data_IF_484063963082
#
_entry.id   IF_484063963082
#
_cell.length_a   1.000
_cell.length_b   1.000
_cell.length_c   1.000
_cell.angle_alpha   90.00
_cell.angle_beta   90.00
_cell.angle_gamma   90.00
#
_symmetry.space_group_name_H-M   'P 1'
#
loop_
_entity.id
_entity.type
_entity.pdbx_description
1 polymer ?
#
# COMPACT_ATOMS: atom_id res chain seq x y z
N UNK A 1 44.71 -6.11 22.14
CA UNK A 1 43.71 -6.85 22.27
C UNK A 1 42.60 -6.25 23.52
N UNK A 2 43.05 -5.18 24.32
CA UNK A 2 41.67 -5.07 25.60
C UNK A 2 41.53 -3.56 24.93
N UNK A 3 42.37 -2.69 23.97
CA UNK A 3 42.32 -1.36 23.32
C UNK A 3 41.33 -1.54 22.53
N UNK A 4 40.85 -3.26 21.47
CA UNK A 4 40.44 -3.10 20.83
C UNK A 4 38.62 -3.84 21.32
N UNK A 5 38.45 -4.27 22.21
CA UNK A 5 37.66 -4.70 23.15
C UNK A 5 37.13 -3.61 23.53
N UNK A 6 37.81 -2.66 24.28
CA UNK A 6 37.28 -1.33 24.96
C UNK A 6 36.20 -0.47 23.92
N UNK A 7 37.02 -0.70 22.26
CA UNK A 7 36.28 0.09 21.18
C UNK A 7 34.90 -0.44 20.80
N UNK A 8 35.20 -2.03 20.53
CA UNK A 8 33.96 -2.75 20.25
C UNK A 8 32.90 -2.81 21.22
N UNK A 9 33.01 -2.29 22.91
CA UNK A 9 32.12 -2.22 23.59
C UNK A 9 31.52 -0.88 23.65
N UNK A 10 32.27 0.30 23.34
CA UNK A 10 32.05 1.57 23.15
C UNK A 10 30.91 2.00 21.61
N UNK A 11 31.38 1.16 20.59
CA UNK A 11 30.43 1.04 19.71
C UNK A 11 29.27 0.36 19.96
N UNK A 12 29.13 -0.61 20.66
CA UNK A 12 27.61 -1.41 20.98
C UNK A 12 26.72 -0.96 21.62
N UNK A 13 27.39 -0.26 22.75
CA UNK A 13 26.75 0.43 23.77
C UNK A 13 26.06 1.75 22.69
N UNK A 14 26.59 2.15 22.40
CA UNK A 14 26.70 4.38 21.39
C UNK A 14 25.34 3.36 20.31
N UNK A 15 25.51 2.05 19.82
CA UNK A 15 24.56 1.50 18.64
C UNK A 15 23.34 0.99 19.70
N UNK A 16 23.29 0.56 20.80
CA UNK A 16 22.03 0.13 21.27
C UNK A 16 21.59 1.32 21.94
N UNK A 17 22.19 2.56 22.30
CA UNK A 17 21.34 4.11 22.95
C UNK A 17 20.71 4.93 21.08
N UNK A 18 21.57 4.34 20.10
CA UNK A 18 20.46 4.78 18.97
C UNK A 18 19.69 4.35 18.35
N UNK A 19 19.37 3.17 18.33
CA UNK A 19 18.66 1.91 18.33
C UNK A 19 16.89 2.14 19.45
N UNK A 20 17.41 2.16 20.86
CA UNK A 20 16.63 2.55 21.88
C UNK A 20 15.88 3.83 21.36
N UNK A 21 16.52 4.89 21.13
CA UNK A 21 16.02 6.05 20.57
C UNK A 21 14.96 6.44 19.59
N UNK A 22 15.50 5.35 18.55
CA UNK A 22 14.67 5.23 17.22
C UNK A 22 13.46 4.73 17.96
N UNK A 23 13.42 3.43 18.62
CA UNK A 23 12.43 2.61 19.13
C UNK A 23 11.55 3.46 19.71
N UNK A 24 11.64 3.81 20.53
CA UNK A 24 10.89 4.75 21.19
C UNK A 24 9.91 6.12 20.75
N UNK A 25 10.79 6.58 19.56
CA UNK A 25 10.14 7.36 18.42
C UNK A 25 9.42 6.52 17.78
N UNK A 26 9.35 5.47 17.21
CA UNK A 26 8.73 4.46 16.16
C UNK A 26 7.69 4.00 17.40
N UNK A 27 7.71 4.01 18.76
CA UNK A 27 6.76 3.70 19.60
C UNK A 27 5.56 4.98 19.85
N UNK A 28 6.11 5.99 19.91
CA UNK A 28 5.28 7.38 19.97
C UNK A 28 4.25 7.43 18.78
N UNK A 29 5.14 7.41 17.52
CA UNK A 29 4.50 7.72 16.13
C UNK A 29 3.43 6.48 16.46
N UNK A 30 3.58 5.49 16.07
CA UNK A 30 2.52 3.78 16.03
C UNK A 30 1.67 4.66 17.43
N UNK A 31 1.63 4.72 18.51
CA UNK A 31 0.65 5.24 19.69
C UNK A 31 -0.46 6.17 18.97
N UNK A 32 0.32 7.43 17.73
CA UNK A 32 -0.55 9.01 17.38
C UNK A 32 -1.90 8.10 16.30
N UNK A 33 -0.88 6.88 15.85
CA UNK A 33 -2.09 6.32 14.58
C UNK A 33 -3.12 5.72 15.31
N UNK A 34 -2.79 4.41 16.20
CA UNK A 34 -3.56 3.61 17.04
C UNK A 34 -5.17 4.42 17.27
N UNK A 35 -4.92 5.90 18.17
CA UNK A 35 -5.71 6.62 18.50
C UNK A 35 -6.16 7.74 17.52
N UNK A 36 -5.73 7.85 16.96
CA UNK A 36 -6.18 8.28 15.73
C UNK A 36 -6.07 9.76 16.00
N UNK A 37 -5.01 10.51 17.01
CA UNK A 37 -5.01 12.32 17.09
C UNK A 37 -4.47 12.45 16.09
N UNK A 38 -3.37 12.21 14.85
CA UNK A 38 -3.74 13.22 14.11
C UNK A 38 -4.81 13.30 12.86
N UNK A 39 -5.47 12.38 13.17
CA UNK A 39 -6.65 12.23 12.13
C UNK A 39 -7.75 13.73 12.32
N UNK A 40 -7.84 14.09 11.10
CA UNK A 40 -8.73 14.95 11.02
C UNK A 40 -9.74 15.01 9.94
N UNK A 41 -10.75 15.18 10.08
CA UNK A 41 -11.56 14.71 8.62
C UNK A 41 -11.65 16.19 7.96
N UNK A 42 -11.37 17.21 8.23
CA UNK A 42 -11.48 18.01 7.19
C UNK A 42 -10.05 17.68 6.53
N UNK A 43 -9.17 17.60 6.79
CA UNK A 43 -7.81 17.64 6.25
C UNK A 43 -6.80 16.13 6.70
N UNK A 44 -6.82 15.08 6.11
CA UNK A 44 -6.02 13.63 6.29
C UNK A 44 -4.56 13.87 6.36
N UNK A 45 -4.21 15.16 5.57
CA UNK A 45 -2.63 14.67 4.78
C UNK A 45 -1.73 14.38 6.03
N UNK A 46 -1.83 15.07 7.26
CA UNK A 46 -0.85 14.85 8.53
C UNK A 46 -0.64 13.13 8.94
N UNK A 47 -1.99 13.06 8.76
CA UNK A 47 -1.75 11.50 9.27
C UNK A 47 -1.48 10.47 8.19
N UNK A 48 -1.72 10.89 7.39
CA UNK A 48 -1.52 9.94 6.08
C UNK A 48 0.48 10.45 5.74
N UNK A 49 1.08 11.41 5.96
CA UNK A 49 2.70 11.54 6.11
C UNK A 49 2.97 10.82 7.59
N UNK A 50 2.12 10.63 8.53
CA UNK A 50 2.83 10.16 9.72
C UNK A 50 2.36 8.71 9.39
N UNK A 51 1.50 8.06 8.99
CA UNK A 51 1.55 6.59 8.90
C UNK A 51 2.86 6.15 7.53
N UNK A 52 2.99 7.08 7.05
CA UNK A 52 3.95 6.90 5.52
C UNK A 52 5.26 6.45 6.31
N UNK A 53 5.53 7.57 7.08
CA UNK A 53 6.91 7.33 8.10
C UNK A 53 6.84 6.36 8.80
N UNK A 54 6.07 5.87 9.68
CA UNK A 54 5.65 4.40 10.27
C UNK A 54 6.40 3.23 9.63
N UNK A 55 5.54 3.49 8.34
CA UNK A 55 5.77 2.11 7.55
C UNK A 55 7.04 2.34 6.35
N UNK A 56 7.66 3.24 6.61
CA UNK A 56 9.24 3.35 5.66
C UNK A 56 9.83 2.55 6.62
N UNK A 57 10.12 3.07 8.18
CA UNK A 57 10.91 2.72 9.04
C UNK A 57 10.57 0.95 9.20
N UNK A 58 9.81 0.35 9.25
CA UNK A 58 8.97 -0.92 9.44
C UNK A 58 9.66 -1.38 8.63
N UNK A 59 9.38 -1.38 7.16
CA UNK A 59 9.83 -1.93 6.09
C UNK A 59 11.24 -1.62 5.43
N UNK A 60 11.90 -0.95 5.92
CA UNK A 60 13.53 -0.44 5.59
C UNK A 60 14.09 -1.74 6.45
N UNK A 61 13.88 -1.95 7.85
CA UNK A 61 14.17 -2.87 9.03
C UNK A 61 14.27 -4.16 8.39
N UNK A 62 12.80 -4.48 7.45
CA UNK A 62 12.57 -6.12 7.49
C UNK A 62 12.80 -6.58 5.70
N UNK A 63 13.39 -5.23 4.93
CA UNK A 63 13.83 -5.41 3.84
C UNK A 63 15.12 -6.00 4.21
N UNK A 64 16.25 -5.69 5.09
CA UNK A 64 17.28 -5.78 5.63
C UNK A 64 17.43 -6.79 6.05
N UNK A 65 16.36 -7.33 6.78
CA UNK A 65 16.81 -9.09 7.50
C UNK A 65 15.87 -9.89 5.93
N UNK A 66 14.99 -9.64 5.59
CA UNK A 66 14.93 -10.64 4.64
C UNK A 66 15.93 -10.85 3.56
N UNK A 67 16.71 -9.34 2.65
CA UNK A 67 17.58 -9.72 2.12
C UNK A 67 18.88 -10.23 2.88
N UNK A 68 19.28 -10.29 4.40
CA UNK A 68 20.24 -10.68 4.66
C UNK A 68 19.76 -12.55 4.49
N UNK A 69 18.66 -12.84 4.88
CA UNK A 69 18.16 -14.45 4.84
C UNK A 69 18.29 -14.21 3.60
N UNK A 70 18.18 -14.13 2.47
CA UNK A 70 18.31 -14.42 1.23
C UNK A 70 19.92 -14.45 0.68
N UNK A 71 20.26 -13.51 1.07
CA UNK A 71 22.07 -13.62 1.08
C UNK A 71 22.32 -15.13 1.67
N UNK A 72 21.99 -15.55 2.69
CA UNK A 72 22.32 -16.50 3.70
C UNK A 72 21.68 -17.95 2.45
N UNK A 73 20.69 -17.61 2.31
CA UNK A 73 20.25 -18.81 1.59
C UNK A 73 20.95 -19.19 -0.07
N UNK A 74 21.32 -18.22 -0.50
CA UNK A 74 22.03 -18.21 -1.90
C UNK A 74 23.49 -18.67 -1.50
N UNK A 75 24.23 -18.59 -0.42
CA UNK A 75 25.50 -19.34 0.49
C UNK A 75 25.19 -20.64 0.28
N UNK A 76 23.87 -20.73 1.29
CA UNK A 76 23.81 -22.01 1.30
C UNK A 76 23.13 -23.30 0.44
N UNK A 77 23.68 -22.71 -0.88
CA UNK A 77 23.08 -23.46 -2.15
C UNK A 77 24.10 -24.79 -2.30
N UNK A 78 22.79 -25.92 -2.23
CA UNK A 78 23.40 -26.81 -2.28
C UNK A 78 23.84 -27.72 -2.98
N UNK A 79 25.57 -27.96 -3.30
CA UNK A 79 25.87 -28.96 -3.88
C UNK A 79 25.43 -30.23 -4.04
N UNK A 80 24.78 -30.73 -4.67
CA UNK A 80 24.08 -31.86 -5.01
C UNK A 80 25.46 -32.96 -5.62
N UNK A 81 26.17 -33.73 -4.49
CA UNK A 81 26.94 -34.67 -4.59
C UNK A 81 25.86 -35.88 -4.48
N UNK A 82 25.78 -36.81 -5.71
CA UNK A 82 25.35 -38.08 -5.89
C UNK A 82 25.25 -39.24 -4.33
N UNK A 83 23.92 -38.48 -3.95
CA UNK A 83 23.86 -39.60 -2.38
C UNK A 83 23.22 -40.37 -2.97
N UNK A 84 23.14 -41.84 -2.73
CA UNK A 84 22.28 -43.09 -3.06
C UNK A 84 20.71 -43.27 -2.63
N UNK A 85 20.34 -41.61 -1.94
CA UNK A 85 19.01 -41.71 -1.09
C UNK A 85 18.48 -40.64 -2.34
N UNK A 86 16.81 -41.23 -2.89
CA UNK A 86 15.98 -40.41 -3.67
C UNK A 86 15.49 -39.52 -2.90
N UNK A 87 14.97 -39.60 -1.81
CA UNK A 87 14.05 -38.20 -1.09
C UNK A 87 15.17 -37.22 -0.48
N UNK A 88 16.11 -37.07 -0.15
CA UNK A 88 16.89 -35.94 0.41
C UNK A 88 17.49 -35.08 -1.24
N UNK A 89 17.22 -35.61 -2.51
CA UNK A 89 17.86 -35.35 -3.63
C UNK A 89 16.45 -34.95 -4.68
N UNK A 90 15.15 -35.22 -3.90
CA UNK A 90 13.89 -34.82 -4.76
C UNK A 90 13.38 -33.37 -3.81
N UNK A 91 13.13 -33.75 -2.38
CA UNK A 91 12.64 -33.22 -1.70
C UNK A 91 13.48 -31.68 -1.29
N UNK A 92 14.50 -31.45 -1.19
CA UNK A 92 15.59 -30.68 -1.12
C UNK A 92 15.41 -29.32 -1.95
N UNK A 93 15.69 -29.81 -3.53
CA UNK A 93 15.35 -29.11 -4.52
C UNK A 93 13.89 -28.21 -4.23
N UNK A 94 12.81 -29.19 -3.75
CA UNK A 94 11.57 -28.46 -3.74
C UNK A 94 11.47 -27.60 -2.53
N UNK A 95 11.68 -28.12 -1.86
CA UNK A 95 12.02 -27.13 -0.43
C UNK A 95 12.26 -25.99 -0.35
N UNK A 96 13.57 -26.14 -1.22
CA UNK A 96 14.77 -24.85 -1.26
C UNK A 96 14.12 -23.81 -2.15
N UNK A 97 13.45 -24.07 -3.88
CA UNK A 97 12.61 -23.44 -4.39
C UNK A 97 11.52 -22.79 -3.81
N UNK A 98 10.55 -23.36 -2.98
CA UNK A 98 9.35 -22.68 -2.23
C UNK A 98 10.00 -21.78 -1.28
N UNK A 99 10.94 -21.80 -0.30
CA UNK A 99 11.87 -20.65 0.51
C UNK A 99 12.61 -19.73 -0.43
N UNK A 100 13.15 -19.96 -1.36
CA UNK A 100 13.35 -19.28 -2.50
C UNK A 100 12.15 -18.37 -3.01
N UNK A 101 11.23 -18.96 -3.20
CA UNK A 101 9.77 -18.52 -3.79
C UNK A 101 9.84 -17.11 -2.61
N UNK A 102 9.62 -17.93 -1.50
CA UNK A 102 9.04 -16.90 -0.51
C UNK A 102 9.49 -15.74 0.09
N UNK A 103 10.92 -16.08 -0.52
CA UNK A 103 11.66 -14.54 -0.19
C UNK A 103 11.88 -13.92 -0.69
N UNK A 104 11.86 -14.45 -2.39
CA UNK A 104 11.46 -13.40 -2.90
C UNK A 104 10.05 -12.26 -3.21
N UNK A 105 9.24 -13.22 -2.96
CA UNK A 105 7.92 -12.66 -2.49
C UNK A 105 8.01 -11.77 -1.40
N UNK A 106 8.43 -12.24 -0.50
CA UNK A 106 8.38 -11.10 0.60
C UNK A 106 9.97 -9.70 0.67
N UNK A 107 10.59 -9.76 -0.58
CA UNK A 107 11.30 -9.15 -1.10
C UNK A 107 10.28 -7.75 -1.47
N UNK A 108 9.91 -8.59 -2.74
CA UNK A 108 8.57 -7.78 -3.35
C UNK A 108 8.02 -6.45 -2.28
N UNK A 109 7.39 -7.62 -1.81
CA UNK A 109 6.52 -6.96 -0.52
C UNK A 109 6.86 -5.69 0.16
N UNK A 110 8.22 -6.07 0.55
CA UNK A 110 8.85 -4.98 1.27
C UNK A 110 8.61 -3.96 0.57
N UNK A 111 9.75 -3.74 -0.51
CA UNK A 111 9.86 -2.75 -2.16
C UNK A 111 8.76 -2.66 -1.89
N UNK A 112 7.56 -3.15 -2.48
CA UNK A 112 6.60 -2.31 -2.92
C UNK A 112 5.97 -1.21 -2.17
N UNK A 113 5.68 -2.12 -0.74
CA UNK A 113 5.35 -1.39 0.45
C UNK A 113 6.30 0.26 0.75
N UNK A 114 7.66 0.04 1.05
CA UNK A 114 8.69 0.89 0.76
C UNK A 114 8.48 1.97 -0.28
N UNK A 115 8.33 1.79 -1.33
CA UNK A 115 8.10 2.57 -2.59
C UNK A 115 6.37 3.46 -2.58
N UNK A 116 5.12 2.29 -2.09
CA UNK A 116 4.02 3.13 -1.59
C UNK A 116 4.05 3.95 -0.66
N UNK A 117 4.92 4.20 0.43
CA UNK A 117 5.19 4.59 1.48
C UNK A 117 5.86 6.07 0.99
N UNK A 118 6.70 5.98 0.67
CA UNK A 118 7.61 7.15 -0.29
C UNK A 118 6.67 7.82 -1.08
N UNK A 119 6.31 7.54 -2.11
CA UNK A 119 5.07 8.35 -2.77
C UNK A 119 3.94 9.00 -1.89
N UNK A 120 4.24 8.48 -1.14
CA UNK A 120 3.10 8.85 0.32
C UNK A 120 3.29 10.25 0.86
N UNK A 121 4.68 10.16 1.18
CA UNK A 121 5.70 11.25 1.21
C UNK A 121 5.72 12.83 1.02
N UNK A 122 6.31 11.92 -0.45
CA UNK A 122 6.05 13.30 -1.68
C UNK A 122 4.74 13.98 -1.62
N UNK A 123 4.28 15.13 -1.19
CA UNK A 123 3.97 16.01 -1.64
C UNK A 123 4.06 15.98 -3.23
N UNK A 124 3.78 15.43 -4.25
CA UNK A 124 4.01 14.72 -5.67
C UNK A 124 4.66 16.40 -7.08
N UNK A 125 4.08 17.44 -5.82
CA UNK A 125 4.51 18.49 -6.54
C UNK A 125 5.99 19.15 -6.15
N UNK A 126 6.68 18.39 -5.48
CA UNK A 126 7.75 18.35 -5.20
C UNK A 126 8.81 17.54 -5.62
N UNK A 127 8.92 16.26 -6.03
CA UNK A 127 9.62 15.58 -6.79
C UNK A 127 9.63 15.84 -8.49
N UNK A 128 11.07 16.31 -8.49
CA UNK A 128 11.29 17.12 -10.13
C UNK A 128 10.95 15.61 -11.35
N UNK A 129 11.15 14.62 -11.10
CA UNK A 129 10.85 13.23 -12.24
C UNK A 129 8.94 13.38 -12.21
N UNK A 130 8.85 13.47 -10.95
CA UNK A 130 7.30 13.42 -11.14
C UNK A 130 6.42 14.64 -11.92
N UNK A 131 7.29 15.59 -11.35
CA UNK A 131 6.96 16.88 -11.99
C UNK A 131 6.83 17.54 -12.87
N UNK A 132 8.11 16.83 -13.85
CA UNK A 132 8.43 17.00 -14.92
C UNK A 132 6.67 16.54 -16.16
N UNK A 133 6.93 15.18 -15.77
CA UNK A 133 5.72 13.98 -15.72
C UNK A 133 4.16 14.67 -16.31
N UNK A 134 3.89 15.40 -15.22
CA UNK A 134 2.73 15.92 -14.25
C UNK A 134 2.58 17.11 -15.22
N UNK A 135 3.64 18.12 -15.52
CA UNK A 135 3.64 19.50 -15.97
C UNK A 135 3.60 19.14 -17.81
N UNK A 136 4.28 17.92 -18.39
CA UNK A 136 4.25 17.60 -19.74
C UNK A 136 2.25 16.65 -20.15
N UNK A 137 2.22 16.39 -19.20
CA UNK A 137 0.59 15.72 -19.27
C UNK A 137 -0.03 15.53 -18.25
N UNK A 138 -0.85 16.92 -17.40
CA UNK A 138 -1.25 16.86 -16.49
C UNK A 138 -2.61 16.10 -16.29
N UNK A 139 -3.19 15.86 -17.72
CA UNK A 139 -4.38 14.59 -17.65
C UNK A 139 -3.80 13.33 -17.12
N UNK A 140 -2.29 13.34 -16.47
CA UNK A 140 -1.87 11.99 -16.04
C UNK A 140 -2.36 11.85 -14.48
N UNK A 141 -2.59 13.55 -14.02
CA UNK A 141 -2.87 13.06 -12.58
C UNK A 141 -3.22 12.26 -11.63
N UNK A 142 -4.42 11.85 -12.56
CA UNK A 142 -5.30 10.76 -11.78
C UNK A 142 -4.65 9.36 -11.66
N UNK A 143 -3.20 8.18 -12.07
CA UNK A 143 -2.19 7.71 -11.71
C UNK A 143 -2.04 7.50 -10.20
N UNK A 144 -1.59 9.14 -9.86
CA UNK A 144 -1.30 8.73 -8.57
C UNK A 144 -2.57 8.11 -7.00
N UNK A 145 -3.73 7.63 -7.87
CA UNK A 145 -5.22 6.98 -7.13
C UNK A 145 -4.16 5.32 -7.65
N UNK A 146 -3.94 5.51 -8.49
CA UNK A 146 -3.60 3.94 -9.21
C UNK A 146 -1.74 3.16 -8.73
N UNK A 147 -1.76 4.14 -7.93
CA UNK A 147 -0.03 3.59 -7.40
C UNK A 147 -0.07 2.11 -6.67
N UNK A 148 -1.25 1.06 -6.56
CA UNK A 148 -1.64 -0.07 -6.45
C UNK A 148 -1.56 -0.95 -7.84
N UNK A 149 -1.66 -0.23 -8.91
CA UNK A 149 -1.50 -1.11 -10.63
C UNK A 149 -0.07 -1.04 -10.55
N UNK A 150 1.10 -0.32 -9.97
CA UNK A 150 2.66 -0.74 -10.74
C UNK A 150 2.86 -1.78 -9.96
N UNK A 151 2.61 -2.18 -8.79
CA UNK A 151 3.07 -3.64 -8.27
C UNK A 151 2.23 -4.85 -9.28
N UNK A 152 1.43 -4.50 -9.04
CA UNK A 152 0.80 -5.81 -10.32
C UNK A 152 1.52 -6.29 -11.57
N UNK A 153 1.61 -5.13 -12.68
CA UNK A 153 2.13 -5.41 -13.60
C UNK A 153 3.48 -5.83 -13.30
N UNK A 154 4.22 -4.96 -12.76
CA UNK A 154 6.15 -5.66 -12.13
C UNK A 154 6.15 -6.65 -12.00
N UNK A 155 4.92 -7.07 -10.60
CA UNK A 155 5.43 -8.47 -10.14
C UNK A 155 5.14 -9.79 -11.44
N UNK A 156 3.99 -9.35 -12.18
CA UNK A 156 3.64 -10.22 -13.38
C UNK A 156 4.74 -10.67 -14.09
N UNK A 157 5.52 -9.39 -15.09
CA UNK A 157 6.67 -9.44 -15.68
C UNK A 157 7.80 -10.33 -14.85
N UNK A 158 8.05 -9.99 -13.81
CA UNK A 158 9.12 -10.93 -13.11
C UNK A 158 8.73 -12.06 -12.72
N UNK A 159 7.70 -12.59 -12.56
CA UNK A 159 7.12 -14.09 -12.59
C UNK A 159 7.09 -15.15 -14.06
N UNK A 160 6.29 -14.17 -14.98
CA UNK A 160 6.25 -14.41 -16.17
C UNK A 160 7.48 -15.40 -16.43
N UNK A 161 8.89 -13.95 -16.49
CA UNK A 161 10.11 -14.28 -17.08
C UNK A 161 10.38 -15.89 -15.92
N UNK A 162 10.46 -15.82 -14.66
CA UNK A 162 10.62 -16.84 -13.78
C UNK A 162 9.73 -18.44 -14.22
N UNK A 163 8.54 -18.26 -14.88
CA UNK A 163 8.10 -19.36 -15.31
C UNK A 163 8.86 -19.93 -16.45
N UNK A 164 8.85 -18.75 -17.39
CA UNK A 164 9.66 -18.95 -18.58
C UNK A 164 10.79 -20.07 -18.76
N UNK A 165 11.67 -19.45 -17.52
CA UNK A 165 13.08 -20.22 -17.27
C UNK A 165 12.96 -21.38 -16.93
N UNK A 166 11.87 -21.82 -15.53
CA UNK A 166 12.11 -23.06 -14.63
C UNK A 166 11.04 -24.22 -15.61
N UNK A 167 9.66 -23.45 -16.20
CA UNK A 167 9.01 -24.85 -16.68
C UNK A 167 9.48 -25.11 -17.85
N UNK A 168 9.58 -23.77 -18.72
CA UNK A 168 9.88 -23.83 -20.37
C UNK A 168 8.14 -24.00 -20.92
N UNK A 169 8.21 -23.37 -22.52
CA UNK A 169 7.01 -23.35 -22.64
C UNK A 169 6.16 -23.97 -23.16
N UNK A 170 6.57 -25.61 -23.47
CA UNK A 170 6.14 -26.81 -23.72
C UNK A 170 5.45 -27.95 -22.68
N UNK A 171 5.34 -27.24 -21.55
CA UNK A 171 5.03 -27.93 -20.45
C UNK A 171 3.29 -27.30 -19.72
N UNK A 172 2.73 -27.31 -20.45
CA UNK A 172 1.26 -26.68 -20.43
C UNK A 172 0.59 -27.34 -18.38
N UNK A 173 1.15 -28.08 -17.84
CA UNK A 173 0.30 -28.76 -16.83
C UNK A 173 1.64 -27.49 -15.89
N UNK A 174 2.82 -27.75 -15.63
CA UNK A 174 3.41 -26.97 -14.89
C UNK A 174 3.42 -25.12 -15.34
N UNK A 175 3.07 -24.83 -16.50
CA UNK A 175 2.30 -23.81 -16.24
C UNK A 175 1.15 -23.07 -15.75
N UNK A 176 -0.10 -23.66 -15.95
CA UNK A 176 -1.29 -23.62 -15.14
C UNK A 176 -0.92 -23.35 -13.55
N UNK A 177 -0.26 -25.00 -13.21
CA UNK A 177 0.11 -24.70 -11.73
C UNK A 177 0.92 -23.51 -11.12
N UNK A 178 1.91 -23.20 -11.93
CA UNK A 178 2.68 -21.88 -11.35
C UNK A 178 1.69 -20.68 -11.99
N UNK A 179 0.97 -20.26 -13.09
CA UNK A 179 0.27 -18.99 -12.72
C UNK A 179 -0.80 -19.32 -11.72
N UNK A 180 -1.65 -20.00 -11.51
CA UNK A 180 -2.34 -20.12 -9.98
C UNK A 180 -1.12 -20.57 -8.66
N UNK A 181 -0.32 -20.98 -8.65
CA UNK A 181 0.63 -20.28 -7.24
C UNK A 181 1.40 -18.64 -7.49
N UNK A 182 1.59 -18.51 -8.70
CA UNK A 182 2.21 -17.13 -8.82
C UNK A 182 0.63 -15.83 -8.91
N UNK A 183 -0.70 -16.21 -8.83
CA UNK A 183 -1.96 -15.27 -9.14
C UNK A 183 -2.11 -15.53 -7.15
N UNK A 184 -2.39 -16.35 -6.58
CA UNK A 184 -2.58 -16.77 -4.95
C UNK A 184 -1.41 -15.86 -4.51
N UNK A 185 -0.06 -15.79 -4.88
CA UNK A 185 0.81 -15.18 -4.03
C UNK A 185 0.69 -13.72 -4.32
N UNK A 186 -0.05 -13.23 -5.35
CA UNK A 186 -0.10 -11.87 -5.66
C UNK A 186 -1.03 -11.33 -4.87
N UNK A 187 -2.22 -11.92 -5.26
CA UNK A 187 -3.12 -11.51 -4.24
C UNK A 187 -2.90 -11.12 -3.00
N UNK A 188 -2.12 -12.35 -2.32
CA UNK A 188 -2.00 -11.95 -0.80
C UNK A 188 -1.14 -11.24 -0.78
N UNK A 189 0.17 -11.21 -1.08
CA UNK A 189 0.86 -9.35 -1.12
C UNK A 189 0.07 -8.86 -1.38
N UNK A 190 -0.98 -8.53 -2.12
CA UNK A 190 -1.68 -7.13 -2.30
C UNK A 190 -2.86 -6.79 -1.50
N UNK A 191 -3.23 -7.63 -1.03
CA UNK A 191 -4.33 -8.05 -0.01
C UNK A 191 -3.60 -7.54 1.34
N UNK A 192 -2.21 -8.25 1.55
CA UNK A 192 -1.30 -7.10 2.48
C UNK A 192 -1.16 -5.95 2.52
N UNK A 193 -0.44 -5.51 1.36
CA UNK A 193 -0.43 -3.83 0.88
C UNK A 193 -1.94 -2.98 1.38
N UNK A 194 -3.11 -3.28 0.69
CA UNK A 194 -4.22 -3.12 0.89
C UNK A 194 -4.59 -2.33 2.15
N UNK A 195 -4.30 -3.87 2.91
CA UNK A 195 -4.61 -3.40 4.54
C UNK A 195 -3.61 -2.85 5.34
N UNK A 196 -2.88 -1.99 4.47
CA UNK A 196 -1.97 -1.36 5.76
C UNK A 196 -1.81 0.23 5.43
N UNK A 197 -2.88 0.58 4.18
CA UNK A 197 -3.29 1.83 3.84
C UNK A 197 -4.58 2.10 4.56
N UNK A 198 -4.60 3.60 4.93
CA UNK A 198 -6.20 3.85 5.79
C UNK A 198 -7.21 3.64 5.00
N UNK A 199 -7.88 3.51 5.75
CA UNK A 199 -9.21 2.41 5.48
C UNK A 199 -10.25 3.63 4.16
N UNK A 200 -9.99 4.91 5.15
CA UNK A 200 -11.02 5.73 4.26
C UNK A 200 -10.55 6.06 2.94
N UNK A 201 -9.55 5.24 2.53
CA UNK A 201 -9.15 5.38 1.10
C UNK A 201 -9.15 4.17 0.32
N UNK A 202 -10.08 2.92 0.70
CA UNK A 202 -10.64 1.88 0.21
C UNK A 202 -11.30 2.06 -1.32
N UNK A 203 -12.21 3.33 -0.66
CA UNK A 203 -13.09 3.28 -2.09
C UNK A 203 -12.22 3.96 -3.56
N UNK A 204 -11.03 4.65 -3.00
CA UNK A 204 -10.24 5.54 -3.71
C UNK A 204 -9.75 4.16 -5.11
N UNK A 205 -9.50 2.74 -3.87
CA UNK A 205 -8.72 1.60 -4.88
C UNK A 205 -9.91 0.77 -6.01
N UNK A 206 -11.51 1.76 -5.95
CA UNK A 206 -11.82 0.09 -6.18
C UNK A 206 -11.89 0.16 -8.38
N UNK A 207 -11.56 1.14 -8.49
CA UNK A 207 -11.71 1.08 -9.99
C UNK A 207 -10.06 0.65 -10.36
N UNK A 208 -9.18 1.00 -9.51
CA UNK A 208 -8.30 -0.01 -9.92
C UNK A 208 -7.82 -0.83 -10.77
N UNK A 209 -8.46 -2.25 -10.31
CA UNK A 209 -8.30 -3.30 -11.01
C UNK A 209 -8.79 -3.09 -12.91
N UNK A 210 -10.33 -2.43 -12.30
CA UNK A 210 -11.22 -2.25 -14.22
C UNK A 210 -10.17 -1.62 -15.20
N UNK A 211 -9.14 -0.37 -14.39
CA UNK A 211 -8.55 0.83 -15.42
C UNK A 211 -7.25 -0.56 -15.66
N UNK A 212 -6.89 -1.27 -14.78
CA UNK A 212 -5.34 -1.61 -15.36
C UNK A 212 -6.24 -2.54 -16.63
N UNK A 213 -7.10 -3.51 -16.54
CA UNK A 213 -7.50 -4.47 -17.45
C UNK A 213 -7.96 -3.52 -19.16
N UNK A 214 -8.71 -2.18 -18.98
CA UNK A 214 -8.45 -1.30 -19.62
C UNK A 214 -7.58 -0.59 -20.31
N UNK A 215 -6.82 -0.58 -19.74
CA UNK A 215 -5.54 -0.42 -20.22
C UNK A 215 -4.67 -1.10 -21.11
N UNK A 216 -4.38 -2.38 -20.14
CA UNK A 216 -3.70 -3.47 -20.96
C UNK A 216 -4.29 -4.18 -21.82
N UNK A 217 -5.91 -3.69 -22.39
CA UNK A 217 -6.71 -3.86 -23.39
C UNK A 217 -6.37 -3.41 -24.93
N UNK A 218 -6.09 -1.84 -24.09
CA UNK A 218 -5.78 -0.83 -25.15
C UNK A 218 -4.40 -1.48 -25.80
N UNK A 219 -3.27 -1.89 -25.11
CA UNK A 219 -2.06 -1.72 -25.41
C UNK A 219 -2.32 -2.91 -26.15
N UNK A 220 -2.81 -4.36 -26.07
CA UNK A 220 -3.02 -5.44 -26.52
C UNK A 220 -3.20 -5.12 -27.98
N UNK A 221 -4.58 -4.52 -28.27
CA UNK A 221 -5.11 -3.76 -29.39
C UNK A 221 -3.75 -2.78 -30.27
N UNK A 222 -3.17 -2.17 -29.69
CA UNK A 222 -2.25 -0.88 -30.16
C UNK A 222 -1.10 -1.94 -30.85
N UNK A 223 -0.12 -2.57 -29.98
CA UNK A 223 1.10 -3.87 -30.12
C UNK A 223 0.38 -4.91 -31.33
N UNK A 224 -0.50 -5.09 -31.43
CA UNK A 224 -1.04 -5.99 -32.17
C UNK A 224 -1.71 -7.43 -31.50
N UNK A 225 -1.61 -8.27 -32.16
CA UNK A 225 -2.34 -9.27 -31.33
C UNK A 225 -1.29 -10.25 -30.36
N UNK A 226 -1.03 -10.79 -29.25
CA UNK A 226 -0.33 -11.12 -28.65
C UNK A 226 -0.63 -12.61 -28.56
N UNK A 227 0.66 -13.61 -29.08
CA UNK A 227 0.76 -14.66 -29.93
C UNK A 227 1.39 -15.40 -29.16
N UNK A 228 0.64 -16.76 -28.16
CA UNK A 228 1.23 -17.57 -27.03
C UNK A 228 2.67 -17.71 -27.82
N UNK A 229 2.81 -18.21 -28.99
CA UNK A 229 4.35 -18.92 -29.62
C UNK A 229 5.07 -17.77 -29.57
N UNK A 230 5.16 -16.54 -30.30
CA UNK A 230 5.99 -15.48 -30.57
C UNK A 230 6.45 -14.56 -28.77
N UNK A 231 5.39 -14.36 -28.58
CA UNK A 231 5.33 -13.55 -27.36
C UNK A 231 4.85 -14.06 -25.85
N UNK A 232 5.73 -15.22 -25.39
CA UNK A 232 5.27 -16.18 -24.67
C UNK A 232 4.92 -16.00 -23.26
N UNK A 233 6.30 -14.47 -22.58
CA UNK A 233 6.59 -13.71 -21.63
C UNK A 233 5.04 -12.64 -21.53
N UNK A 234 5.10 -12.13 -22.15
CA UNK A 234 3.87 -11.17 -22.43
C UNK A 234 2.49 -11.79 -22.50
N UNK A 235 2.14 -12.71 -23.07
CA UNK A 235 1.25 -13.69 -22.88
C UNK A 235 0.77 -13.97 -21.42
N UNK A 236 1.63 -14.68 -20.99
CA UNK A 236 1.87 -14.89 -19.59
C UNK A 236 1.46 -13.99 -18.57
N UNK A 237 2.40 -12.35 -18.50
CA UNK A 237 2.21 -11.50 -17.66
C UNK A 237 0.51 -11.24 -18.21
N UNK A 238 0.04 -11.20 -19.13
CA UNK A 238 -1.24 -10.50 -19.12
C UNK A 238 -2.19 -11.80 -18.52
N UNK A 239 -2.07 -12.65 -19.01
CA UNK A 239 -2.68 -14.22 -18.00
C UNK A 239 -2.61 -13.54 -16.39
N UNK A 240 -1.66 -13.23 -15.72
CA UNK A 240 -1.47 -13.51 -14.35
C UNK A 240 -1.77 -12.02 -14.06
N UNK A 241 -1.83 -10.95 -14.71
CA UNK A 241 -2.56 -9.89 -14.04
C UNK A 241 -3.95 -10.02 -14.50
N UNK A 242 -4.40 -10.15 -15.38
CA UNK A 242 -6.13 -10.30 -15.56
C UNK A 242 -6.67 -11.07 -14.10
N UNK A 243 -5.96 -12.24 -13.78
CA UNK A 243 -6.55 -13.08 -12.94
C UNK A 243 -6.34 -12.34 -11.86
N UNK A 244 -4.99 -11.45 -11.48
CA UNK A 244 -4.67 -11.12 -10.27
C UNK A 244 -5.68 -10.06 -9.72
N UNK A 245 -5.53 -9.00 -10.68
CA UNK A 245 -6.53 -8.21 -11.32
C UNK A 245 -8.32 -8.24 -11.01
N UNK A 246 -8.39 -9.10 -11.21
CA UNK A 246 -10.58 -9.56 -10.86
C UNK A 246 -10.17 -9.78 -9.10
N UNK A 247 -9.15 -10.79 -8.76
CA UNK A 247 -8.98 -11.46 -7.46
C UNK A 247 -8.65 -9.49 -6.51
N UNK A 248 -8.28 -8.94 -6.85
CA UNK A 248 -8.05 -7.75 -6.23
C UNK A 248 -9.46 -6.96 -5.87
N UNK A 249 -9.63 -6.69 -6.99
CA UNK A 249 -11.21 -6.73 -7.18
C UNK A 249 -11.96 -6.88 -6.18
N UNK A 250 -12.44 -7.99 -5.89
CA UNK A 250 -13.21 -8.72 -4.57
C UNK A 250 -12.57 -8.29 -3.50
N UNK A 251 -11.28 -8.57 -3.71
CA UNK A 251 -10.84 -8.39 -1.98
C UNK A 251 -11.11 -6.63 -1.67
N UNK A 252 -10.94 -5.83 -2.75
CA UNK A 252 -10.88 -4.07 -1.91
C UNK A 252 -12.77 -4.23 -2.19
N UNK A 253 -13.67 -4.44 -2.75
CA UNK A 253 -15.11 -4.43 -2.50
C UNK A 253 -15.15 -5.12 -1.19
N UNK A 254 -15.34 -6.30 -0.75
CA UNK A 254 -15.30 -6.62 0.50
C UNK A 254 -14.93 -6.11 1.63
N UNK A 255 -13.43 -5.46 1.42
CA UNK A 255 -13.14 -4.37 2.72
C UNK A 255 -13.72 -3.19 2.81
N UNK A 256 -14.43 -2.75 1.68
CA UNK A 256 -15.28 -0.91 1.61
C UNK A 256 -16.30 -1.52 2.22
N UNK A 257 -16.91 -2.57 1.44
CA UNK A 257 -18.37 -3.23 2.24
C UNK A 257 -18.27 -3.10 3.48
N UNK A 258 -16.92 -3.32 4.30
CA UNK A 258 -17.05 -3.98 5.53
C UNK A 258 -17.02 -2.51 6.19
N UNK A 259 -15.99 -1.63 5.22
CA UNK A 259 -15.54 -0.23 6.29
C UNK A 259 -16.75 0.63 6.06
N UNK A 260 -17.67 0.26 4.82
CA UNK A 260 -19.21 1.09 5.12
C UNK A 260 -20.19 1.22 5.93
N UNK A 261 -20.61 -0.60 6.60
CA UNK A 261 -21.18 -0.95 7.30
C UNK A 261 -20.97 -0.27 8.61
N UNK A 262 -19.43 -0.41 9.11
CA UNK A 262 -19.14 0.10 10.13
C UNK A 262 -19.49 1.40 10.31
N UNK A 263 -19.38 2.15 9.64
CA UNK A 263 -19.17 3.75 8.57
C UNK A 263 -20.58 3.98 9.29
N UNK A 264 -22.06 3.42 8.82
CA UNK A 264 -22.96 3.57 8.77
C UNK A 264 -23.95 3.41 10.60
N UNK A 265 -23.19 2.17 10.65
CA UNK A 265 -23.69 2.16 12.25
C UNK A 265 -23.22 3.27 13.33
N UNK A 266 -22.02 3.39 13.40
CA UNK A 266 -21.21 4.81 13.76
C UNK A 266 -21.96 5.54 13.73
N UNK A 267 -22.28 6.45 11.82
CA UNK A 267 -23.31 7.76 11.62
C UNK A 267 -24.54 7.91 12.02
N UNK A 268 -25.18 6.68 12.08
CA UNK A 268 -26.42 6.26 12.47
C UNK A 268 -26.81 6.37 14.21
N UNK A 269 -26.11 6.37 15.02
CA UNK A 269 -25.32 6.35 16.07
C UNK A 269 -25.31 7.56 17.39
N UNK A 270 -24.31 8.25 15.98
CA UNK A 270 -24.42 10.15 16.98
C UNK A 270 -25.43 11.03 15.72
N UNK A 271 -25.76 10.19 14.46
CA UNK A 271 -27.36 10.70 14.34
C UNK A 271 -28.44 10.87 15.26
N UNK A 272 -28.51 9.88 16.12
CA UNK A 272 -30.00 9.96 17.04
C UNK A 272 -29.41 10.51 18.23
N UNK A 273 -27.86 10.61 18.86
CA UNK A 273 -27.38 11.23 19.68
C UNK A 273 -27.46 13.04 19.83
N UNK A 274 -27.92 13.76 20.61
CA UNK A 274 -28.39 15.01 21.07
C UNK A 274 -27.07 15.50 21.01
N UNK A 275 -25.72 14.86 21.72
CA UNK A 275 -24.59 15.39 21.66
C UNK A 275 -23.21 14.55 20.68
N UNK A 276 -23.53 14.51 19.71
CA UNK A 276 -22.48 14.06 19.08
C UNK A 276 -20.88 14.09 19.04
N UNK A 277 -20.09 13.21 19.67
CA UNK A 277 -18.82 12.68 19.79
C UNK A 277 -17.55 13.05 18.48
N UNK A 278 -16.94 14.11 18.73
CA UNK A 278 -15.88 13.85 17.66
C UNK A 278 -14.80 12.91 17.23
N UNK A 279 -14.64 12.12 18.34
CA UNK A 279 -13.74 10.90 18.59
C UNK A 279 -14.58 9.91 17.61
N UNK A 280 -15.72 10.07 17.93
CA UNK A 280 -16.65 9.00 16.90
C UNK A 280 -16.78 9.40 15.93
N UNK A 281 -16.86 10.53 14.88
CA UNK A 281 -17.20 11.07 13.99
C UNK A 281 -15.79 10.55 13.01
N UNK A 282 -14.23 10.78 13.81
CA UNK A 282 -13.23 10.20 12.97
C UNK A 282 -13.33 8.84 12.58
N UNK A 283 -13.90 8.33 13.68
CA UNK A 283 -13.93 6.65 13.42
C UNK A 283 -14.99 6.34 12.44
N UNK A 284 -15.73 6.84 12.43
CA UNK A 284 -16.71 7.20 11.10
C UNK A 284 -16.16 7.27 9.64
N UNK A 285 -15.29 8.44 9.83
CA UNK A 285 -14.50 8.53 8.73
C UNK A 285 -13.50 7.73 8.18
N UNK A 286 -12.74 7.82 9.05
CA UNK A 286 -11.99 6.27 9.27
C UNK A 286 -12.57 5.12 8.29
N UNK A 287 -13.34 4.67 8.92
CA UNK A 287 -14.11 3.64 8.52
C UNK A 287 -14.93 3.89 6.86
N UNK A 288 -15.24 4.82 6.51
CA UNK A 288 -16.65 4.85 5.50
C UNK A 288 -15.81 6.47 4.42
N UNK A 289 -14.45 6.75 4.79
CA UNK A 289 -14.29 7.02 3.63
C UNK A 289 -14.25 8.26 3.17
N UNK A 290 -14.40 8.79 1.85
CA UNK A 290 -14.69 10.36 1.19
C UNK A 290 -16.44 10.88 1.33
N UNK A 291 -16.72 9.11 1.04
CA UNK A 291 -18.58 9.33 1.40
C UNK A 291 -18.91 9.61 2.55
N UNK A 292 -18.30 9.24 3.88
CA UNK A 292 -19.10 9.04 4.65
C UNK A 292 -18.25 10.23 5.55
N UNK A 293 -17.10 11.41 5.13
CA UNK A 293 -16.42 12.25 5.03
C UNK A 293 -18.02 13.56 4.54
N UNK A 294 -18.26 13.18 3.32
CA UNK A 294 -19.32 14.65 2.78
C UNK A 294 -20.79 14.43 3.81
N UNK A 295 -21.11 12.84 3.87
CA UNK A 295 -22.61 13.09 4.96
C UNK A 295 -22.01 13.60 6.38
N UNK A 296 -20.71 13.54 7.05
CA UNK A 296 -20.65 13.96 8.26
C UNK A 296 -20.69 15.77 8.17
N UNK A 297 -20.07 16.47 6.92
CA UNK A 297 -19.82 17.42 6.62
C UNK A 297 -21.05 18.55 5.91
N UNK A 298 -22.01 17.82 5.76
CA UNK A 298 -23.08 18.07 4.95
C UNK A 298 -24.45 17.94 6.48
N UNK A 299 -24.11 17.71 7.01
CA UNK A 299 -24.83 17.24 8.72
C UNK A 299 -24.54 18.55 9.29
N UNK A 300 -25.95 19.82 9.68
CA UNK A 300 -25.32 20.45 10.38
C UNK A 300 -24.81 20.48 11.97
N UNK A 301 -25.48 19.23 12.49
CA UNK A 301 -25.05 19.24 13.77
C UNK A 301 -23.36 18.85 13.58
N UNK A 302 -22.96 17.56 12.77
CA UNK A 302 -21.44 16.89 13.22
C UNK A 302 -20.76 18.34 12.44
N UNK A 303 -21.15 18.71 11.44
CA UNK A 303 -20.17 20.30 11.27
C UNK A 303 -19.80 20.93 12.11
N UNK A 304 -20.82 21.16 13.28
CA UNK A 304 -20.46 22.17 14.37
C UNK A 304 -19.05 21.38 15.28
N UNK A 305 -19.29 20.30 15.39
CA UNK A 305 -18.46 19.17 16.30
C UNK A 305 -17.19 19.55 15.80
N UNK A 306 -17.06 18.90 14.40
CA UNK A 306 -15.63 19.10 13.92
C UNK A 306 -14.97 20.11 13.72
N UNK A 307 -16.02 21.25 13.39
CA UNK A 307 -15.36 23.28 13.49
C UNK A 307 -14.58 23.18 14.36
N UNK A 308 -15.42 22.87 15.24
CA UNK A 308 -15.28 23.54 16.82
C UNK A 308 -13.60 22.66 17.75
N UNK A 309 -13.48 21.27 17.19
CA UNK A 309 -12.33 20.76 17.20
C UNK A 309 -11.33 21.11 16.73
N UNK A 310 -11.25 21.18 14.84
CA UNK A 310 -10.30 21.26 13.91
C UNK A 310 -9.86 22.47 13.87
N UNK A 311 -10.72 23.44 14.31
CA UNK A 311 -10.54 24.78 14.00
C UNK A 311 -10.34 26.02 14.99
N UNK A 312 -9.80 25.13 16.00
CA UNK A 312 -9.74 26.09 17.89
C UNK A 312 -9.81 27.38 17.99
N UNK A 313 -9.24 28.19 16.72
CA UNK A 313 -9.08 29.60 16.25
C UNK A 313 -10.65 30.30 15.84
N UNK A 314 -11.12 29.70 15.66
CA UNK A 314 -13.27 30.57 15.50
C UNK A 314 -13.75 30.11 16.80
N UNK A 315 -13.49 30.88 17.48
CA UNK A 315 -14.07 31.00 18.82
C UNK A 315 -15.16 31.49 18.86
N UNK A 316 -15.87 31.97 17.33
CA UNK A 316 -17.29 32.39 17.54
C UNK A 316 -17.57 32.28 16.00
N UNK A 317 -17.78 30.67 15.80
CA UNK A 317 -19.40 30.48 14.74
C UNK A 317 -20.43 30.57 15.69
N UNK A 318 -20.99 31.27 15.67
CA UNK A 318 -22.43 31.23 16.38
C UNK A 318 -23.60 31.20 15.93
N UNK A 319 -23.30 30.89 14.37
CA UNK A 319 -24.23 31.11 13.20
C UNK A 319 -23.87 29.84 12.07
N UNK A 320 -25.10 29.41 11.14
CA UNK A 320 -24.56 29.05 9.91
C UNK A 320 -24.02 29.86 8.72
N UNK A 321 -24.03 31.48 8.70
CA UNK A 321 -23.66 32.52 8.20
C UNK A 321 -21.78 32.30 8.04
N UNK A 322 -21.12 32.06 9.51
CA UNK A 322 -19.40 31.74 9.55
C UNK A 322 -19.71 30.68 8.67
N UNK A 323 -19.86 29.29 8.98
CA UNK A 323 -19.96 27.73 8.56
C UNK A 323 -19.62 28.54 6.76
N UNK A 324 -21.13 29.36 6.03
CA UNK A 324 -20.87 29.36 4.47
C UNK A 324 -20.03 29.92 4.48
N UNK A 325 -18.89 31.38 5.02
CA UNK A 325 -17.76 32.02 5.06
C UNK A 325 -16.88 31.42 4.82
N UNK A 326 -16.56 30.15 5.68
CA UNK A 326 -15.61 29.47 6.05
C UNK A 326 -15.50 28.53 4.43
N UNK A 327 -16.78 28.18 3.83
CA UNK A 327 -16.89 27.21 3.28
C UNK A 327 -16.38 27.85 1.80
N UNK A 328 -17.17 29.15 1.51
CA UNK A 328 -16.20 30.25 0.64
C UNK A 328 -14.76 30.21 0.63
N UNK A 329 -13.77 30.53 1.70
CA UNK A 329 -12.38 30.93 1.89
C UNK A 329 -11.80 29.41 1.34
N UNK A 330 -12.50 28.44 1.79
CA UNK A 330 -12.07 27.18 1.92
C UNK A 330 -11.91 26.74 0.32
N UNK A 331 -13.43 27.06 -0.13
CA UNK A 331 -13.25 26.85 -2.17
C UNK A 331 -12.43 28.16 -2.53
N UNK A 332 -11.90 29.41 -2.38
CA UNK A 332 -11.17 29.51 -2.45
C UNK A 332 -9.69 29.24 -2.57
N UNK A 333 -9.43 29.26 -1.33
CA UNK A 333 -7.98 28.23 -1.23
C UNK A 333 -7.77 26.53 -2.10
N UNK A 334 -9.17 26.33 -2.40
CA UNK A 334 -8.83 25.40 -3.06
C UNK A 334 -8.91 25.38 -4.49
N UNK A 335 -9.70 26.56 -5.07
CA UNK A 335 -9.38 27.18 -6.33
C UNK A 335 -8.17 27.65 -6.36
N UNK A 336 -7.27 28.48 -5.31
CA UNK A 336 -5.97 29.03 -5.72
C UNK A 336 -4.99 28.09 -5.21
N UNK A 337 -5.40 26.42 -4.73
CA UNK A 337 -4.31 25.51 -4.75
C UNK A 337 -4.16 24.83 -6.04
N UNK A 338 -5.31 24.79 -7.00
CA UNK A 338 -5.48 24.55 -8.63
C UNK A 338 -4.69 25.62 -9.70
N UNK A 339 -4.60 26.90 -9.34
CA UNK A 339 -3.37 27.34 -10.18
C UNK A 339 -1.66 27.16 -9.41
#
# INVERSE_FOLDING_TARGET
>A
MEKILKFLLYLLNRLTNKFNELYEKYENVKRKIDSLENLKIMNSKEYIQVLAIKNIFKYLFLEIFVGFLFIMLLKLNPTFTNSDFLWPTILWPILYLVVLLFLVGSLYYCLTKFFVSLVSLTSFKKNCFFKIIYNLFPELNWLKHYALLVPIVIFSILISLFISILVGKNNYLGIGISVLIATRTMIWILKGIIKSQPSFRFGDYNSSPTTILAILAILIYIFGDVDWERDYIWSLTIIIVTISSYGIEVVIDDLYAEGEQKAQEIFQEQLLSNNPDYEELKKCYDHGGEKYKEKLLSTEKFLEVIVKNELKSLKDVKNYGDYRLYKAFNYKNYLDSQK
#
